data_IF_277577501578
#
_entry.id   IF_277577501578
#
_cell.length_a   1.000
_cell.length_b   1.000
_cell.length_c   1.000
_cell.angle_alpha   90.00
_cell.angle_beta   90.00
_cell.angle_gamma   90.00
#
_symmetry.space_group_name_H-M   'P 1'
#
loop_
_entity.id
_entity.type
_entity.pdbx_description
1 polymer ?
#
# COMPACT_ATOMS: atom_id res chain seq x y z
N UNK A 1 11.73 4.88 -10.03
CA UNK A 1 11.09 3.85 -8.37
C UNK A 1 10.75 2.37 -8.74
N UNK A 2 10.13 2.31 -9.86
CA UNK A 2 9.43 0.66 -10.04
C UNK A 2 10.79 -0.34 -9.63
N UNK A 3 11.89 -0.64 -10.17
CA UNK A 3 12.54 -1.68 -10.01
C UNK A 3 13.02 -1.65 -8.99
N UNK A 4 13.41 -0.50 -7.75
CA UNK A 4 13.72 -0.58 -6.73
C UNK A 4 12.98 -1.07 -5.61
N UNK A 5 11.75 -0.84 -5.47
CA UNK A 5 10.49 -1.52 -4.96
C UNK A 5 10.10 -2.71 -5.57
N UNK A 6 10.39 -3.26 -6.18
CA UNK A 6 10.33 -4.83 -6.75
C UNK A 6 11.75 -5.67 -6.18
N UNK A 7 12.90 -5.26 -6.06
CA UNK A 7 13.73 -5.51 -6.21
C UNK A 7 14.38 -5.74 -4.49
N UNK A 8 13.12 -5.13 -3.63
CA UNK A 8 13.00 -4.69 -2.11
C UNK A 8 12.12 -5.47 -1.53
N UNK A 9 11.10 -5.95 -2.14
CA UNK A 9 9.91 -6.49 -1.99
C UNK A 9 10.52 -8.08 -2.28
N UNK A 10 10.90 -8.34 -3.59
CA UNK A 10 11.76 -9.69 -3.72
C UNK A 10 12.76 -10.37 -2.45
N UNK A 11 13.64 -9.13 -2.21
CA UNK A 11 14.60 -9.53 -0.97
C UNK A 11 13.89 -9.62 0.67
N UNK A 12 12.74 -8.72 0.78
CA UNK A 12 12.12 -9.33 2.16
C UNK A 12 11.40 -10.59 2.15
N UNK A 13 11.21 -11.28 1.09
CA UNK A 13 10.33 -12.50 0.65
C UNK A 13 8.70 -12.15 0.69
N UNK A 14 8.80 -11.06 0.40
CA UNK A 14 7.59 -10.89 0.14
C UNK A 14 6.60 -9.90 1.66
N UNK A 15 5.62 -10.05 1.79
CA UNK A 15 4.78 -9.37 2.76
C UNK A 15 4.89 -7.80 3.02
N UNK A 16 5.40 -7.10 2.03
CA UNK A 16 6.23 -5.96 2.62
C UNK A 16 4.63 -4.90 2.81
N UNK A 17 4.48 -4.32 3.71
CA UNK A 17 3.92 -3.15 4.23
C UNK A 17 4.05 -1.63 3.23
N UNK A 18 3.57 -0.83 3.59
CA UNK A 18 3.73 0.59 3.00
C UNK A 18 4.40 1.43 4.09
N UNK A 19 4.22 0.85 5.06
CA UNK A 19 4.98 1.84 5.76
C UNK A 19 6.52 1.47 6.17
N UNK A 20 6.97 -0.33 5.71
CA UNK A 20 8.89 -0.67 5.14
C UNK A 20 8.56 0.02 4.16
N UNK A 21 7.98 0.09 3.30
CA UNK A 21 8.25 0.82 1.83
C UNK A 21 8.39 1.92 2.25
N UNK A 22 7.79 3.18 3.07
CA UNK A 22 8.03 4.66 3.22
C UNK A 22 9.44 4.70 4.30
N UNK A 23 9.33 3.81 4.51
CA UNK A 23 10.76 4.01 5.77
C UNK A 23 12.34 3.55 4.98
N UNK A 24 12.17 2.56 4.16
CA UNK A 24 13.23 2.24 2.90
C UNK A 24 13.17 3.59 2.11
N UNK A 25 11.98 3.75 1.55
CA UNK A 25 12.14 4.72 0.53
C UNK A 25 11.78 5.89 0.77
N UNK A 26 12.31 7.06 1.62
CA UNK A 26 11.55 8.26 1.99
C UNK A 26 11.52 8.98 1.03
N UNK A 27 12.12 9.33 -0.21
CA UNK A 27 11.50 9.97 -1.49
C UNK A 27 10.22 9.74 -1.93
N UNK A 28 9.47 8.30 -1.51
CA UNK A 28 8.16 8.30 -1.69
C UNK A 28 6.78 8.90 -0.91
N UNK A 29 7.24 9.32 0.08
CA UNK A 29 6.90 10.59 0.84
C UNK A 29 6.10 11.76 -0.29
N UNK A 30 5.17 11.82 -0.11
CA UNK A 30 4.08 12.52 -0.81
C UNK A 30 2.67 13.22 -0.20
N UNK A 31 1.65 13.95 -1.24
CA UNK A 31 0.32 14.79 -0.45
C UNK A 31 -0.56 13.76 -1.25
N UNK A 32 -0.21 12.50 -2.30
CA UNK A 32 -1.22 11.61 -2.64
C UNK A 32 -1.89 10.71 -1.32
N UNK A 33 -3.05 10.28 -2.00
CA UNK A 33 -3.66 8.84 -1.30
C UNK A 33 -3.51 8.18 -2.48
N UNK A 34 -3.03 7.12 -2.24
CA UNK A 34 -3.07 5.85 -2.85
C UNK A 34 -4.59 4.82 -2.41
N UNK A 35 -5.41 4.76 -3.30
CA UNK A 35 -6.69 4.07 -3.29
C UNK A 35 -7.43 3.29 -4.39
N UNK A 36 -8.71 3.13 -4.30
CA UNK A 36 -9.82 2.85 -5.42
C UNK A 36 -10.84 3.85 -4.75
N UNK A 37 -11.07 5.16 -5.20
CA UNK A 37 -12.05 6.14 -4.66
C UNK A 37 -13.44 5.61 -5.48
N UNK A 38 -13.39 4.91 -6.45
CA UNK A 38 -14.76 4.22 -6.63
C UNK A 38 -15.73 3.10 -5.30
N UNK A 39 -14.48 2.44 -5.15
CA UNK A 39 -14.79 1.54 -3.69
C UNK A 39 -15.14 2.20 -2.02
N UNK A 40 -14.71 3.31 -2.44
CA UNK A 40 -14.20 4.21 -0.99
C UNK A 40 -13.11 3.49 0.05
N UNK A 41 -12.61 3.11 -0.65
CA UNK A 41 -11.41 2.46 -0.20
C UNK A 41 -9.66 3.24 -0.47
N UNK A 42 -9.31 3.76 1.01
CA UNK A 42 -7.80 4.51 0.51
C UNK A 42 -7.01 3.09 1.00
N UNK A 43 -6.06 3.03 1.01
CA UNK A 43 -5.16 1.67 0.49
C UNK A 43 -3.50 2.89 1.55
N UNK A 44 -3.11 3.62 1.31
CA UNK A 44 -2.16 4.42 2.12
C UNK A 44 -2.21 6.00 1.69
N UNK A 45 -2.45 7.17 2.83
CA UNK A 45 -2.21 8.56 2.66
C UNK A 45 -0.46 8.73 2.24
N UNK A 46 -0.37 10.01 1.84
CA UNK A 46 0.92 10.60 2.12
C UNK A 46 1.65 10.35 0.88
N UNK A 47 2.00 9.81 -0.32
CA UNK A 47 2.87 9.09 -1.06
C UNK A 47 3.07 10.08 -2.48
N UNK A 48 4.12 9.53 -3.09
CA UNK A 48 3.83 10.34 -4.63
C UNK A 48 3.10 10.02 -5.50
N UNK A 49 2.89 10.80 -6.44
CA UNK A 49 2.24 10.13 -7.79
C UNK A 49 3.45 9.50 -8.20
N UNK A 50 4.64 9.20 -8.63
CA UNK A 50 5.48 8.27 -9.37
C UNK A 50 4.93 7.39 -8.54
N UNK A 51 5.18 7.21 -6.94
CA UNK A 51 4.62 5.48 -6.39
C UNK A 51 3.86 4.45 -6.57
N UNK A 52 2.78 6.15 -6.94
CA UNK A 52 1.42 4.88 -7.22
C UNK A 52 1.46 4.89 -8.21
N UNK A 53 2.33 5.69 -9.57
CA UNK A 53 2.29 4.39 -10.61
C UNK A 53 2.69 3.53 -11.32
N UNK A 54 4.12 3.80 -9.83
CA UNK A 54 5.48 2.87 -9.93
C UNK A 54 4.73 1.41 -9.25
N UNK A 55 3.68 1.67 -8.41
CA UNK A 55 3.22 -0.30 -7.84
C UNK A 55 1.84 -0.20 -9.27
N UNK A 56 1.50 0.52 -9.71
CA UNK A 56 0.37 -0.03 -10.29
C UNK A 56 0.99 -0.56 -11.70
N UNK A 57 2.04 0.15 -12.56
CA UNK A 57 2.97 -0.56 -13.44
C UNK A 57 2.81 -1.91 -12.89
N UNK A 58 3.59 -2.11 -11.58
CA UNK A 58 4.17 -3.58 -11.42
C UNK A 58 3.16 -4.44 -10.97
N UNK A 59 1.89 -4.27 -10.87
CA UNK A 59 0.63 -4.93 -10.52
C UNK A 59 0.07 -5.58 -12.15
N UNK A 60 -0.03 -4.16 -13.18
CA UNK A 60 -0.48 -4.82 -14.29
C UNK A 60 0.46 -5.06 -15.29
N UNK A 61 1.79 -5.39 -14.61
CA UNK A 61 2.87 -5.96 -15.27
C UNK A 61 2.90 -7.76 -14.69
N UNK A 62 2.60 -7.79 -13.60
CA UNK A 62 1.96 -9.02 -12.59
C UNK A 62 3.40 -9.51 -12.25
N UNK A 63 4.13 -8.48 -11.76
CA UNK A 63 5.39 -8.51 -11.09
C UNK A 63 5.30 -8.41 -9.49
N UNK A 64 4.02 -7.46 -9.12
CA UNK A 64 3.70 -7.84 -8.03
C UNK A 64 2.33 -8.00 -7.80
N UNK A 65 1.84 -8.51 -6.51
CA UNK A 65 0.04 -8.99 -6.08
C UNK A 65 0.22 -8.02 -4.58
N UNK A 66 -1.18 -8.40 -4.16
CA UNK A 66 -1.52 -7.81 -2.96
C UNK A 66 -2.14 -8.51 -2.24
N UNK A 67 -1.93 -8.62 -1.26
CA UNK A 67 -2.82 -9.22 -0.11
C UNK A 67 -3.65 -8.13 1.04
N UNK A 68 -4.97 -8.50 1.78
CA UNK A 68 -5.12 -7.45 3.01
C UNK A 68 -3.99 -8.30 4.23
N UNK A 69 -4.39 -7.49 4.87
CA UNK A 69 -3.65 -7.88 6.20
C UNK A 69 -4.40 -7.27 7.55
N UNK A 70 -3.90 -7.64 8.70
CA UNK A 70 -4.33 -7.26 9.61
C UNK A 70 -4.19 -5.98 9.96
N UNK A 71 -4.68 -5.30 10.58
CA UNK A 71 -4.21 -3.66 11.07
C UNK A 71 -3.53 -3.85 12.15
N UNK A 72 -2.74 -4.43 12.66
CA UNK A 72 -2.09 -4.87 14.16
C UNK A 72 -0.33 -4.49 13.50
N UNK A 73 -0.06 -4.78 12.06
CA UNK A 73 0.66 -5.37 11.44
C UNK A 73 1.29 -3.76 11.79
N UNK A 74 0.70 -2.41 11.11
CA UNK A 74 1.00 -1.11 10.96
C UNK A 74 0.81 -0.50 11.92
N UNK A 75 0.18 -0.77 13.47
CA UNK A 75 -0.16 -0.44 14.80
C UNK A 75 1.77 -0.43 15.53
N UNK A 76 2.27 -1.41 15.40
CA UNK A 76 3.18 -1.50 15.22
C UNK A 76 4.75 -0.32 15.52
N UNK A 77 4.35 0.22 13.74
CA UNK A 77 5.15 0.92 13.68
C UNK A 77 4.84 2.54 13.73
N UNK A 78 3.36 2.55 14.83
CA UNK A 78 2.60 3.89 15.05
C UNK A 78 1.78 4.33 14.50
N UNK A 79 1.21 3.46 13.11
CA UNK A 79 0.84 4.61 12.08
C UNK A 79 -0.66 4.32 12.67
N UNK A 80 -1.73 4.74 12.79
CA UNK A 80 -2.80 4.95 13.29
C UNK A 80 -3.94 6.02 12.15
N UNK A 81 -4.76 5.24 11.61
CA UNK A 81 -5.81 6.07 10.59
C UNK A 81 -7.12 6.26 11.48
N UNK A 82 -7.60 7.69 11.34
CA UNK A 82 -8.97 8.02 12.25
C UNK A 82 -9.97 7.32 11.35
N UNK A 83 -9.31 6.37 10.13
CA UNK A 83 -10.79 5.95 9.22
C UNK A 83 -11.25 4.43 9.98
N UNK A 84 -12.37 3.71 9.57
CA UNK A 84 -13.39 2.34 9.74
C UNK A 84 -11.66 1.71 8.80
N UNK A 85 -11.45 0.23 9.43
CA UNK A 85 -10.94 -0.44 8.97
C UNK A 85 -11.88 -1.37 7.91
N UNK A 86 -11.43 -1.56 6.51
CA UNK A 86 -11.98 -2.37 5.33
C UNK A 86 -11.80 -3.92 6.24
N UNK A 87 -12.53 -4.52 6.61
CA UNK A 87 -12.73 -5.98 6.37
C UNK A 87 -12.65 -6.79 4.83
N UNK A 88 -13.31 -6.06 3.76
CA UNK A 88 -13.27 -6.97 2.50
C UNK A 88 -13.09 -6.13 1.50
N UNK A 89 -12.55 -6.34 0.32
CA UNK A 89 -12.27 -5.40 -0.65
C UNK A 89 -13.27 -5.34 -1.39
N UNK A 90 -14.31 -4.39 -0.66
CA UNK A 90 -16.08 -3.92 -1.42
C UNK A 90 -15.83 -2.55 -1.44
N UNK A 91 -16.79 -1.86 -2.49
CA UNK A 91 -17.61 -0.80 -2.35
C UNK A 91 -18.21 -0.51 -0.97
N UNK A 92 -17.95 0.44 -0.18
CA UNK A 92 -18.69 1.12 0.68
C UNK A 92 -19.17 2.49 0.87
N UNK A 93 -20.27 2.56 1.70
CA UNK A 93 -20.85 4.14 1.87
C UNK A 93 -20.06 5.54 2.28
N UNK A 94 -18.98 5.01 3.25
CA UNK A 94 -17.99 6.33 3.58
C UNK A 94 -16.66 5.25 3.42
N UNK A 95 -15.73 6.42 2.97
CA UNK A 95 -14.02 6.14 3.00
C UNK A 95 -13.71 5.06 4.40
N UNK A 96 -12.75 4.29 3.79
CA UNK A 96 -12.29 2.97 4.82
C UNK A 96 -10.96 2.73 4.07
N UNK A 97 -10.11 2.48 5.44
CA UNK A 97 -8.40 2.35 5.09
C UNK A 97 -8.84 0.80 4.90
N UNK A 98 -8.50 0.41 3.90
CA UNK A 98 -7.93 -1.28 3.69
C UNK A 98 -6.56 -1.54 3.86
N UNK A 99 -5.85 -1.87 4.71
CA UNK A 99 -4.58 -2.53 4.95
C UNK A 99 -3.93 -3.91 4.17
N UNK A 100 -2.85 -3.73 3.64
CA UNK A 100 -2.47 -4.34 2.65
C UNK A 100 -0.88 -4.63 2.56
N UNK A 101 -0.57 -5.63 2.06
CA UNK A 101 1.03 -6.37 1.68
C UNK A 101 0.99 -6.44 0.49
N UNK A 102 2.68 -6.24 0.43
CA UNK A 102 3.14 -6.22 -1.54
C UNK A 102 3.68 -7.94 -1.30
N UNK A 103 3.65 -8.83 -2.32
CA UNK A 103 4.67 -9.92 -2.82
C UNK A 103 5.20 -9.82 -3.88
N UNK A 104 6.16 -10.18 -4.32
CA UNK A 104 6.71 -10.21 -5.62
C UNK A 104 6.04 -11.38 -6.29
N UNK A 105 5.56 -11.60 -7.81
CA UNK A 105 5.29 -12.31 -8.36
C UNK A 105 6.36 -13.60 -9.20
#
# INVERSE_FOLDING_TARGET
>A
MKEKILAFVKKMNGHVSFVELQNQFPEIKGNEQFGQESFNLLFWPNVTMEFIESINTLIKENKLKFAPCEPLLYTGDGVIFDFPVAKEFKKYATLRWYPMVFSAV
#
